data_IF_375147307119
#
_entry.id   IF_375147307119
#
_cell.length_a   1.000
_cell.length_b   1.000
_cell.length_c   1.000
_cell.angle_alpha   90.00
_cell.angle_beta   90.00
_cell.angle_gamma   90.00
#
_symmetry.space_group_name_H-M   'P 1'
#
loop_
_entity.id
_entity.type
_entity.pdbx_description
1 polymer ?
#
# COMPACT_ATOMS: atom_id res chain seq x y z
N UNK A 1 21.56 25.92 0.60
CA UNK A 1 21.01 26.72 -0.29
C UNK A 1 19.81 26.40 -1.17
N UNK A 2 18.18 26.67 -0.57
CA UNK A 2 17.54 26.53 -1.72
C UNK A 2 17.51 27.39 -3.15
N UNK A 3 17.98 26.75 -3.72
CA UNK A 3 17.69 27.37 -5.35
C UNK A 3 16.22 26.82 -5.44
N UNK A 4 15.18 28.35 -5.20
CA UNK A 4 14.17 28.10 -6.10
C UNK A 4 13.96 27.91 -7.37
N UNK A 5 14.20 26.49 -8.00
CA UNK A 5 14.09 26.27 -9.60
C UNK A 5 13.23 26.69 -10.01
N UNK A 6 13.43 27.71 -11.01
CA UNK A 6 12.02 28.53 -11.93
C UNK A 6 10.97 27.26 -12.26
N UNK A 7 9.75 27.40 -12.25
CA UNK A 7 8.76 26.26 -12.66
C UNK A 7 9.22 25.84 -13.84
N UNK A 8 8.69 24.99 -14.60
CA UNK A 8 9.34 24.59 -15.74
C UNK A 8 8.50 24.34 -16.84
N UNK A 9 9.10 25.13 -18.03
CA UNK A 9 7.94 25.31 -19.15
C UNK A 9 8.15 24.25 -20.08
N UNK A 10 8.37 23.29 -20.11
CA UNK A 10 8.50 21.77 -20.62
C UNK A 10 9.29 20.54 -19.51
N UNK A 11 8.86 19.45 -19.94
CA UNK A 11 9.43 17.93 -19.43
C UNK A 11 9.27 16.97 -20.33
N UNK A 12 10.42 15.90 -20.69
CA UNK A 12 9.56 15.22 -21.82
C UNK A 12 9.31 14.08 -20.81
N UNK A 13 8.70 14.25 -19.54
CA UNK A 13 7.68 13.18 -18.57
C UNK A 13 7.38 14.06 -17.41
N UNK A 14 6.16 14.27 -17.30
CA UNK A 14 5.62 14.66 -16.17
C UNK A 14 4.88 13.34 -15.47
N UNK A 15 5.42 13.28 -14.05
CA UNK A 15 4.26 12.13 -13.14
C UNK A 15 3.77 12.98 -12.12
N UNK A 16 2.03 12.50 -12.11
CA UNK A 16 1.25 13.09 -11.33
C UNK A 16 1.13 12.24 -9.90
N UNK A 17 1.56 12.79 -8.74
CA UNK A 17 1.53 11.74 -7.78
C UNK A 17 2.92 11.30 -7.48
N UNK A 18 3.91 12.39 -7.31
CA UNK A 18 5.32 11.73 -7.51
C UNK A 18 5.51 11.19 -5.80
N UNK A 19 4.79 11.48 -4.90
CA UNK A 19 4.79 11.45 -3.18
C UNK A 19 3.94 10.21 -2.50
N UNK A 20 3.72 9.36 -3.42
CA UNK A 20 3.60 8.35 -3.06
C UNK A 20 4.46 6.92 -3.75
N UNK A 21 4.38 5.58 -3.10
CA UNK A 21 5.57 4.71 -3.40
C UNK A 21 5.30 4.44 -5.31
N UNK A 22 4.05 4.24 -5.54
CA UNK A 22 4.04 4.48 -7.17
C UNK A 22 5.06 5.01 -8.08
N UNK A 23 4.58 6.85 -7.97
CA UNK A 23 4.98 7.96 -8.87
C UNK A 23 6.59 7.62 -8.20
N UNK A 24 6.56 8.01 -7.08
CA UNK A 24 8.46 7.81 -6.42
C UNK A 24 9.43 6.80 -7.45
N UNK A 25 8.62 5.62 -7.89
CA UNK A 25 9.46 4.39 -8.11
C UNK A 25 9.49 4.50 -9.48
N UNK A 26 8.38 4.88 -10.35
CA UNK A 26 8.54 5.59 -11.61
C UNK A 26 9.69 6.29 -11.88
N UNK A 27 9.47 7.74 -10.77
CA UNK A 27 10.94 8.55 -11.32
C UNK A 27 12.06 7.81 -10.85
N UNK A 28 12.17 6.63 -9.48
CA UNK A 28 13.34 5.86 -9.81
C UNK A 28 14.10 5.04 -11.21
N UNK A 29 12.62 4.41 -11.31
CA UNK A 29 13.21 3.24 -12.90
C UNK A 29 13.37 4.19 -14.06
N UNK A 30 12.80 5.48 -14.43
CA UNK A 30 12.80 6.03 -15.25
C UNK A 30 14.14 6.64 -15.41
N UNK A 31 14.70 7.05 -13.98
CA UNK A 31 16.24 7.68 -13.90
C UNK A 31 17.40 6.57 -14.06
N UNK A 32 16.71 5.11 -13.41
CA UNK A 32 17.97 4.15 -13.31
C UNK A 32 17.93 3.57 -15.25
N UNK A 33 16.88 4.02 -15.92
CA UNK A 33 16.65 3.77 -17.59
C UNK A 33 17.27 4.66 -18.29
N UNK A 34 17.95 5.86 -17.76
CA UNK A 34 18.66 6.86 -18.62
C UNK A 34 17.85 8.09 -18.69
N UNK A 35 16.19 8.04 -18.73
CA UNK A 35 15.35 9.21 -18.73
C UNK A 35 16.24 10.22 -18.38
N UNK A 36 15.59 11.60 -18.52
CA UNK A 36 16.05 12.91 -17.72
C UNK A 36 15.00 13.90 -18.15
N UNK A 37 15.14 15.03 -17.52
CA UNK A 37 13.68 16.08 -17.42
C UNK A 37 13.13 16.00 -17.35
N UNK A 38 12.12 14.90 -15.85
CA UNK A 38 11.42 14.49 -15.27
C UNK A 38 10.97 15.61 -14.46
N UNK A 39 9.56 15.95 -14.68
CA UNK A 39 8.85 16.77 -13.42
C UNK A 39 7.80 15.71 -13.00
N UNK A 40 8.36 15.72 -11.34
CA UNK A 40 7.22 15.40 -10.37
C UNK A 40 6.60 16.50 -9.77
N UNK A 41 5.06 16.19 -10.00
CA UNK A 41 4.14 17.19 -9.01
C UNK A 41 3.39 16.32 -8.41
N UNK A 42 3.04 16.79 -6.90
CA UNK A 42 2.58 16.64 -5.76
C UNK A 42 1.80 17.63 -5.18
N UNK A 43 0.27 17.18 -4.63
CA UNK A 43 -0.89 18.23 -4.22
C UNK A 43 -0.06 17.92 -2.55
N UNK A 44 0.48 17.70 -2.16
CA UNK A 44 0.60 17.91 -0.50
C UNK A 44 1.83 19.05 -0.39
N UNK A 45 2.15 19.28 0.34
CA UNK A 45 3.44 20.12 1.12
C UNK A 45 4.45 19.67 0.91
N UNK A 46 4.79 18.43 1.07
CA UNK A 46 5.77 17.42 1.20
C UNK A 46 6.00 16.56 0.19
N UNK A 47 6.90 15.70 0.63
CA UNK A 47 7.20 14.40 -0.44
C UNK A 47 8.34 13.76 0.93
N UNK A 48 7.99 12.59 1.50
CA UNK A 48 6.66 11.69 1.19
C UNK A 48 4.77 12.57 1.57
N UNK A 49 4.46 12.09 0.41
CA UNK A 49 3.11 12.56 0.72
C UNK A 49 2.40 11.77 1.86
N UNK A 50 2.03 12.89 2.98
CA UNK A 50 1.09 13.16 3.76
C UNK A 50 -0.44 12.67 3.39
N UNK A 51 -0.82 12.85 2.34
CA UNK A 51 -1.90 12.44 2.04
C UNK A 51 -2.26 11.07 1.09
N UNK A 52 -0.89 10.68 0.74
CA UNK A 52 -0.64 9.25 0.20
C UNK A 52 -0.98 7.76 0.83
N UNK A 53 -1.84 7.02 0.55
CA UNK A 53 -2.11 6.05 1.46
C UNK A 53 -0.74 5.32 1.52
N UNK A 54 0.57 5.15 0.52
CA UNK A 54 1.89 4.72 1.41
C UNK A 54 1.75 5.35 2.93
N UNK A 55 1.65 6.62 2.81
CA UNK A 55 1.57 6.99 4.11
C UNK A 55 1.22 6.20 5.83
N UNK A 56 -0.06 5.49 5.22
CA UNK A 56 -0.57 4.80 6.10
C UNK A 56 -0.46 3.39 5.90
N UNK A 57 0.32 2.79 5.02
CA UNK A 57 0.17 1.61 4.64
C UNK A 57 0.40 0.56 6.09
N UNK A 58 0.44 -0.50 6.22
CA UNK A 58 0.72 -1.49 7.39
C UNK A 58 2.25 -2.41 6.92
N UNK A 59 2.59 -1.82 5.69
CA UNK A 59 4.38 -2.30 5.52
C UNK A 59 4.52 -3.77 5.08
N UNK A 60 3.19 -4.54 5.37
CA UNK A 60 3.17 -5.90 5.20
C UNK A 60 4.04 -6.08 3.64
N UNK A 61 5.03 -7.14 3.41
CA UNK A 61 5.73 -8.62 2.28
C UNK A 61 5.73 -9.80 2.35
N UNK A 62 4.05 -10.21 1.73
CA UNK A 62 3.82 -11.74 1.72
C UNK A 62 4.61 -12.06 0.15
N UNK A 63 5.54 -13.32 0.12
CA UNK A 63 5.67 -13.82 -1.16
C UNK A 63 4.59 -14.51 -1.51
N UNK A 64 3.51 -15.06 -1.14
CA UNK A 64 2.45 -16.13 -1.50
C UNK A 64 1.72 -16.16 -1.95
N UNK A 65 1.08 -16.18 -3.40
CA UNK A 65 -0.25 -15.53 -4.10
C UNK A 65 -0.15 -16.86 -5.27
N UNK A 66 -1.29 -16.79 -5.78
CA UNK A 66 -1.74 -18.31 -6.39
C UNK A 66 -1.26 -18.12 -7.39
N UNK A 67 -0.67 -17.11 -8.55
CA UNK A 67 -0.90 -16.60 -9.53
C UNK A 67 1.05 -16.20 -9.82
N UNK A 68 1.63 -16.73 -10.70
CA UNK A 68 3.26 -16.60 -11.02
C UNK A 68 3.51 -15.42 -10.97
N UNK A 69 2.58 -14.61 -11.70
CA UNK A 69 2.90 -12.61 -12.03
C UNK A 69 2.97 -11.69 -10.05
N UNK A 70 2.23 -12.07 -9.49
CA UNK A 70 1.78 -11.97 -8.02
C UNK A 70 3.15 -12.14 -7.43
N UNK A 71 3.47 -13.32 -7.63
CA UNK A 71 4.68 -14.26 -6.62
C UNK A 71 6.01 -13.24 -7.51
N UNK A 72 6.11 -13.63 -8.61
CA UNK A 72 7.02 -12.60 -9.50
C UNK A 72 7.39 -11.01 -9.19
N UNK A 73 6.81 -10.66 -8.78
CA UNK A 73 6.39 -8.87 -8.70
C UNK A 73 7.07 -8.88 -6.64
N UNK A 74 6.07 -9.60 -6.08
CA UNK A 74 6.46 -9.49 -4.60
C UNK A 74 7.99 -10.21 -4.24
N UNK A 75 8.47 -11.06 -5.10
CA UNK A 75 9.83 -11.08 -4.92
C UNK A 75 11.02 -10.35 -5.37
N UNK A 76 10.43 -9.72 -6.45
CA UNK A 76 11.25 -8.52 -7.48
C UNK A 76 11.33 -7.49 -6.53
N UNK A 77 10.06 -6.91 -5.96
CA UNK A 77 10.11 -5.78 -4.56
C UNK A 77 10.29 -5.88 -3.44
N UNK A 78 10.48 -7.26 -3.17
CA UNK A 78 11.06 -7.50 -1.79
C UNK A 78 12.57 -7.60 -1.98
N UNK A 79 13.39 -8.18 -2.82
CA UNK A 79 14.56 -8.31 -3.74
C UNK A 79 15.26 -6.90 -3.46
N UNK A 80 14.20 -6.05 -3.86
CA UNK A 80 14.66 -4.32 -4.15
C UNK A 80 14.55 -4.25 -2.58
N UNK A 81 14.22 -4.45 -1.87
CA UNK A 81 13.71 -3.66 -0.25
C UNK A 81 15.17 -4.45 0.03
N UNK A 82 15.53 -5.53 0.16
CA UNK A 82 16.54 -6.11 0.95
C UNK A 82 17.75 -5.43 0.19
N UNK A 83 18.28 -5.68 -0.83
CA UNK A 83 19.47 -5.01 -1.52
C UNK A 83 19.63 -3.62 -1.07
N UNK A 84 18.61 -2.48 -1.12
CA UNK A 84 18.33 -0.94 -0.16
C UNK A 84 18.45 -0.82 1.15
N UNK A 85 18.68 -2.05 1.63
CA UNK A 85 18.55 -2.24 3.51
C UNK A 85 16.68 -1.32 3.72
N UNK A 86 16.03 -1.88 3.33
CA UNK A 86 14.36 -1.59 3.94
C UNK A 86 13.61 -2.54 4.32
N UNK A 87 13.91 -4.09 4.11
CA UNK A 87 13.60 -4.86 4.56
C UNK A 87 13.85 -5.57 5.77
N UNK A 88 13.03 -6.28 6.94
CA UNK A 88 12.95 -6.77 7.71
C UNK A 88 12.51 -8.05 7.38
N UNK A 89 13.24 -8.94 6.92
CA UNK A 89 12.76 -10.65 7.27
C UNK A 89 12.42 -11.11 8.82
N UNK A 90 11.38 -11.52 9.04
CA UNK A 90 10.44 -11.88 10.06
C UNK A 90 9.73 -13.43 10.00
N UNK A 91 9.22 -13.58 8.74
CA UNK A 91 8.51 -14.52 8.03
C UNK A 91 6.51 -13.80 8.35
N UNK A 92 6.16 -14.93 8.18
CA UNK A 92 4.80 -14.58 7.95
C UNK A 92 4.01 -15.90 8.23
N UNK A 93 2.36 -16.10 8.93
CA UNK A 93 1.78 -17.04 8.96
C UNK A 93 0.47 -16.38 8.35
N UNK A 94 -0.10 -17.45 7.69
CA UNK A 94 -1.26 -17.50 6.98
C UNK A 94 -2.13 -18.89 8.02
N UNK A 95 -3.12 -18.05 8.71
CA UNK A 95 -3.70 -19.34 9.99
C UNK A 95 -4.91 -19.65 8.75
N UNK A 96 -5.52 -21.26 9.28
CA UNK A 96 -6.49 -21.42 8.91
C UNK A 96 -7.55 -21.57 10.11
N UNK A 97 -8.49 -21.46 10.28
CA UNK A 97 -9.45 -21.86 11.36
C UNK A 97 -9.75 -23.41 11.89
N UNK A 98 -10.21 -23.54 12.67
CA UNK A 98 -10.07 -25.66 12.74
C UNK A 98 -11.18 -25.97 11.74
N UNK A 99 -12.30 -25.18 11.76
CA UNK A 99 -13.78 -25.76 11.24
C UNK A 99 -13.69 -25.17 9.48
N UNK A 100 -12.86 -24.55 9.05
CA UNK A 100 -12.51 -23.90 7.83
C UNK A 100 -12.26 -25.30 6.89
N UNK A 101 -12.45 -26.08 6.40
CA UNK A 101 -12.26 -27.44 5.22
C UNK A 101 -11.58 -26.31 3.97
N UNK A 102 -12.40 -25.14 2.93
CA UNK A 102 -12.37 -24.54 2.22
C UNK A 102 -11.23 -23.95 2.12
N UNK A 103 -11.02 -23.06 3.05
CA UNK A 103 -9.41 -22.22 3.57
C UNK A 103 -8.09 -23.13 3.61
N UNK A 104 -8.16 -24.50 4.31
CA UNK A 104 -7.34 -25.59 4.36
C UNK A 104 -7.15 -25.91 3.07
N UNK A 105 -8.02 -26.30 2.08
CA UNK A 105 -7.73 -26.84 0.88
C UNK A 105 -7.30 -25.81 -0.02
N UNK A 106 -7.47 -24.36 0.41
CA UNK A 106 -6.69 -23.22 -0.15
C UNK A 106 -4.96 -22.82 0.47
N UNK A 107 -4.96 -23.36 1.48
CA UNK A 107 -3.45 -22.83 1.54
C UNK A 107 -2.67 -24.26 1.30
N UNK A 108 -3.22 -25.12 1.07
CA UNK A 108 -2.73 -26.02 0.30
C UNK A 108 -2.17 -26.54 -1.01
N UNK A 109 -3.03 -25.59 -1.69
CA UNK A 109 -2.91 -25.29 -2.83
C UNK A 109 -1.83 -23.53 -2.96
N UNK A 110 -1.81 -22.51 -2.62
CA UNK A 110 -1.06 -21.67 -1.98
C UNK A 110 0.48 -22.34 -1.99
N UNK A 111 0.66 -22.98 -0.88
CA UNK A 111 2.09 -23.98 -0.47
C UNK A 111 2.36 -24.68 -1.97
N UNK A 112 1.73 -25.52 -2.71
CA UNK A 112 2.02 -26.28 -3.75
C UNK A 112 2.64 -25.19 -5.14
N UNK A 113 1.39 -24.12 -5.22
CA UNK A 113 1.64 -23.11 -6.59
C UNK A 113 3.34 -22.34 -5.97
N UNK A 114 3.40 -22.04 -4.76
CA UNK A 114 4.45 -21.62 -4.07
C UNK A 114 5.85 -21.73 -4.51
N UNK A 115 5.75 -23.58 -3.90
CA UNK A 115 6.80 -24.24 -4.01
C UNK A 115 7.13 -24.62 -5.89
N UNK A 116 6.15 -24.44 -6.52
CA UNK A 116 6.13 -24.41 -7.93
C UNK A 116 6.90 -23.05 -8.50
N UNK A 117 6.80 -22.02 -8.11
CA UNK A 117 7.19 -20.81 -8.34
C UNK A 117 8.49 -20.59 -7.37
N UNK A 118 9.14 -21.48 -6.72
CA UNK A 118 10.41 -21.15 -6.09
C UNK A 118 10.22 -20.49 -4.74
N UNK A 119 9.18 -20.18 -4.43
CA UNK A 119 9.06 -20.24 -2.74
C UNK A 119 9.60 -21.41 -1.23
N UNK A 120 9.54 -20.62 -0.78
CA UNK A 120 9.92 -21.30 0.47
C UNK A 120 8.70 -22.08 1.87
N UNK A 121 7.40 -21.80 1.16
CA UNK A 121 6.35 -21.72 1.81
C UNK A 121 6.13 -23.61 2.46
N UNK A 122 5.23 -23.60 3.66
CA UNK A 122 4.98 -24.96 4.29
C UNK A 122 3.78 -24.95 4.56
N UNK A 123 3.06 -25.59 4.98
CA UNK A 123 2.08 -26.16 5.38
C UNK A 123 2.40 -26.36 7.34
N UNK A 124 2.10 -26.04 7.93
CA UNK A 124 2.40 -26.00 9.71
C UNK A 124 1.30 -26.13 10.80
N UNK A 125 1.44 -27.11 11.54
CA UNK A 125 0.57 -27.74 12.75
C UNK A 125 0.35 -26.09 13.46
N UNK A 126 -0.97 -26.23 14.40
CA UNK A 126 -1.71 -25.17 15.16
C UNK A 126 -0.33 -25.53 16.28
N UNK A 127 -0.01 -25.92 16.78
CA UNK A 127 1.45 -25.73 17.71
C UNK A 127 2.40 -25.07 17.24
N UNK A 128 3.45 -25.62 15.95
CA UNK A 128 4.19 -24.82 15.65
C UNK A 128 3.87 -23.17 15.12
N UNK A 129 2.68 -22.81 14.31
CA UNK A 129 2.10 -21.72 14.40
C UNK A 129 1.98 -21.00 15.84
N UNK A 130 1.52 -21.67 16.91
CA UNK A 130 1.60 -20.81 18.46
C UNK A 130 3.36 -20.40 18.82
N UNK A 131 4.13 -21.03 18.60
CA UNK A 131 5.85 -21.16 19.01
C UNK A 131 5.65 -19.80 17.93
N UNK A 132 5.78 -20.02 16.64
CA UNK A 132 5.70 -18.86 15.97
C UNK A 132 5.36 -17.44 16.45
N UNK A 133 4.39 -17.43 17.00
CA UNK A 133 3.20 -16.62 16.87
C UNK A 133 2.44 -16.51 18.51
N UNK A 134 3.17 -16.52 19.69
CA UNK A 134 2.43 -16.60 20.64
C UNK A 134 1.37 -16.31 21.30
N UNK A 135 0.70 -14.81 20.53
CA UNK A 135 -0.66 -14.22 20.93
C UNK A 135 -1.73 -15.27 20.56
N UNK A 136 -1.69 -16.18 19.62
CA UNK A 136 -2.50 -17.12 18.83
C UNK A 136 -3.41 -18.17 19.86
N UNK A 137 -4.13 -18.26 19.61
CA UNK A 137 -4.79 -19.38 20.26
C UNK A 137 -4.73 -20.85 19.46
N UNK A 138 -3.77 -21.54 19.64
CA UNK A 138 -3.68 -23.11 19.25
C UNK A 138 -4.98 -23.75 19.22
N UNK A 139 -6.26 -23.96 19.90
CA UNK A 139 -7.29 -24.53 19.85
C UNK A 139 -8.25 -23.97 18.75
N UNK A 140 -8.49 -22.80 18.55
CA UNK A 140 -8.90 -22.12 17.68
C UNK A 140 -8.90 -22.55 15.94
N UNK A 141 -7.59 -22.58 15.78
CA UNK A 141 -6.57 -22.91 14.58
C UNK A 141 -6.69 -24.55 13.88
N UNK A 142 -6.54 -24.79 13.05
CA UNK A 142 -6.08 -25.83 12.34
C UNK A 142 -4.57 -26.50 12.07
N UNK A 143 -3.99 -25.20 11.80
CA UNK A 143 -2.52 -24.87 11.28
C UNK A 143 -2.63 -23.37 10.79
N UNK A 144 -1.23 -23.08 9.99
CA UNK A 144 -1.08 -22.28 9.07
C UNK A 144 -0.34 -23.03 8.00
N UNK A 145 -0.07 -21.69 6.93
CA UNK A 145 0.73 -21.55 5.89
C UNK A 145 2.17 -20.87 6.64
N UNK A 146 3.62 -21.62 6.48
CA UNK A 146 4.41 -20.24 7.48
C UNK A 146 5.08 -20.01 5.61
N UNK A 147 5.63 -18.59 5.92
CA UNK A 147 6.12 -18.37 4.81
C UNK A 147 7.50 -17.54 5.39
N UNK A 148 8.70 -18.04 5.35
CA UNK A 148 9.67 -17.85 6.35
C UNK A 148 10.17 -16.14 5.44
N UNK A 149 9.82 -16.28 3.79
CA UNK A 149 10.46 -14.97 3.29
C UNK A 149 9.59 -13.56 3.49
N UNK A 150 8.90 -13.63 3.86
CA UNK A 150 7.80 -12.77 4.52
C UNK A 150 8.44 -11.73 5.55
N UNK A 151 8.25 -10.35 5.47
CA UNK A 151 8.47 -9.06 6.33
C UNK A 151 8.02 -8.35 6.08
N UNK A 152 8.79 -7.09 6.65
CA UNK A 152 8.17 -5.96 6.71
C UNK A 152 9.41 -4.62 5.94
N UNK A 153 8.40 -3.53 5.33
CA UNK A 153 8.99 -2.32 4.99
C UNK A 153 9.36 -1.56 6.32
N UNK A 154 10.63 -1.91 6.34
CA UNK A 154 11.36 -1.17 7.17
C UNK A 154 12.12 0.53 7.06
N UNK A 155 12.60 0.91 7.64
CA UNK A 155 11.56 2.14 8.78
C UNK A 155 9.75 2.06 8.41
N UNK A 156 9.84 2.58 6.92
CA UNK A 156 8.59 2.68 6.65
C UNK A 156 8.74 2.66 4.85
N UNK A 157 7.51 2.41 4.08
CA UNK A 157 7.04 2.59 3.40
C UNK A 157 7.82 4.32 2.45
N UNK A 158 7.22 5.20 3.51
CA UNK A 158 7.52 6.33 3.39
C UNK A 158 9.38 6.77 3.17
N UNK A 159 9.72 5.70 3.79
CA UNK A 159 11.44 6.22 3.65
C UNK A 159 12.08 5.60 2.03
N UNK A 160 11.55 4.66 1.65
CA UNK A 160 11.31 3.90 0.17
C UNK A 160 11.25 5.14 -0.83
N UNK A 161 9.88 5.66 -0.49
CA UNK A 161 9.74 6.51 -1.34
C UNK A 161 11.07 8.07 -1.55
N UNK A 162 11.41 8.36 0.01
CA UNK A 162 12.08 9.28 0.34
C UNK A 162 13.72 9.07 -0.78
N UNK A 163 13.91 7.92 -0.36
CA UNK A 163 15.02 7.52 -1.29
C UNK A 163 15.30 7.15 -2.71
N UNK A 164 14.02 6.52 -3.11
CA UNK A 164 13.41 6.62 -4.90
C UNK A 164 13.70 8.20 -5.25
N UNK A 165 13.24 9.16 -5.06
CA UNK A 165 12.74 10.75 -4.89
C UNK A 165 13.98 10.97 -4.98
N UNK A 166 15.31 10.86 -4.19
CA UNK A 166 16.58 11.39 -4.51
C UNK A 166 17.24 11.13 -4.80
N UNK A 167 17.35 9.46 -4.87
CA UNK A 167 18.69 8.80 -5.86
C UNK A 167 17.85 9.54 -7.44
N UNK A 168 16.78 9.76 -7.79
CA UNK A 168 16.51 10.30 -9.02
C UNK A 168 16.61 11.70 -9.30
N UNK A 169 16.82 12.65 -7.82
CA UNK A 169 17.05 13.56 -8.15
C UNK A 169 18.84 13.90 -8.20
N UNK A 170 19.53 12.75 -7.37
CA UNK A 170 21.08 13.05 -7.42
C UNK A 170 22.03 12.70 -9.00
N UNK A 171 20.70 11.92 -10.17
CA UNK A 171 21.11 11.52 -10.83
C UNK A 171 20.83 12.57 -12.42
N UNK A 172 20.16 13.75 -11.96
CA UNK A 172 20.08 15.10 -12.30
C UNK A 172 18.93 14.77 -13.41
N UNK A 173 17.87 13.21 -12.96
CA UNK A 173 16.76 13.02 -13.75
C UNK A 173 15.63 13.75 -13.44
N UNK A 174 15.59 13.81 -12.06
CA UNK A 174 13.94 14.41 -11.29
C UNK A 174 14.02 15.60 -10.97
N UNK A 175 13.21 16.50 -11.40
CA UNK A 175 13.10 17.75 -10.08
C UNK A 175 11.04 17.79 -9.74
N UNK A 176 11.18 18.07 -8.61
CA UNK A 176 9.77 18.05 -7.76
C UNK A 176 9.07 19.35 -7.65
N UNK A 177 7.89 19.29 -7.66
CA UNK A 177 6.68 20.67 -7.03
C UNK A 177 6.23 19.79 -6.11
N UNK A 178 5.91 20.56 -4.73
CA UNK A 178 5.30 20.06 -3.64
C UNK A 178 3.90 21.26 -4.32
N UNK A 179 2.91 21.10 -3.51
CA UNK A 179 1.66 22.53 -3.10
C UNK A 179 1.71 22.33 -4.89
N UNK A 180 1.47 21.55 -5.49
CA UNK A 180 1.73 21.68 -7.29
C UNK A 180 0.55 20.75 -7.81
N UNK A 181 -0.50 20.21 -7.54
CA UNK A 181 -1.62 19.31 -8.09
C UNK A 181 -2.05 19.71 -9.46
N UNK A 182 -1.91 18.65 -10.42
CA UNK A 182 -2.27 18.93 -12.00
C UNK A 182 -3.69 19.70 -11.93
N UNK A 183 -4.37 20.21 -12.44
CA UNK A 183 -5.48 20.99 -12.33
C UNK A 183 -5.99 21.07 -13.81
N UNK A 184 -5.50 20.04 -14.79
CA UNK A 184 -6.56 20.35 -16.40
C UNK A 184 -5.17 19.33 -17.18
N UNK A 185 -5.21 19.32 -18.52
CA UNK A 185 -4.69 18.58 -19.30
C UNK A 185 -4.85 19.64 -20.51
N UNK A 186 -3.41 19.85 -21.71
CA UNK A 186 -3.93 20.27 -23.07
C UNK A 186 -3.78 19.28 -23.94
N UNK A 187 -4.89 19.13 -24.57
CA UNK A 187 -5.18 17.98 -25.25
C UNK A 187 -5.22 18.17 -26.71
N UNK A 188 -4.63 18.04 -27.90
CA UNK A 188 -4.86 18.75 -29.54
C UNK A 188 -4.95 17.61 -30.36
N UNK A 189 -5.62 17.16 -30.85
CA UNK A 189 -6.10 16.08 -31.61
C UNK A 189 -5.62 14.75 -31.23
N UNK A 190 -6.40 14.44 -30.12
CA UNK A 190 -6.49 13.36 -29.32
C UNK A 190 -4.77 13.01 -28.63
N UNK A 191 -3.93 14.11 -28.42
CA UNK A 191 -2.63 13.99 -27.99
C UNK A 191 -2.76 14.82 -27.22
N UNK A 192 -2.19 14.31 -25.87
CA UNK A 192 -1.54 15.34 -24.87
C UNK A 192 -0.17 16.31 -25.22
N UNK A 193 -0.28 17.30 -25.33
CA UNK A 193 0.78 18.57 -25.57
C UNK A 193 0.73 19.39 -24.46
N UNK A 194 0.16 19.20 -22.77
CA UNK A 194 0.77 19.35 -21.88
C UNK A 194 -0.10 19.78 -20.51
N UNK A 195 0.76 19.67 -19.27
CA UNK A 195 -0.04 19.61 -18.10
C UNK A 195 -0.10 21.15 -16.84
N UNK A 196 -1.51 21.47 -16.66
CA UNK A 196 -1.90 22.81 -16.18
C UNK A 196 -2.03 22.28 -14.91
N UNK A 197 -1.01 23.08 -14.00
CA UNK A 197 -1.12 23.65 -12.57
C UNK A 197 -1.63 24.99 -12.33
N UNK A 198 -1.49 25.64 -11.25
CA UNK A 198 -1.52 27.11 -11.07
C UNK A 198 -0.52 27.86 -10.95
N UNK A 199 0.76 26.98 -11.07
CA UNK A 199 1.57 27.67 -11.44
C UNK A 199 2.07 27.89 -12.95
N UNK A 200 1.51 27.44 -13.41
CA UNK A 200 1.69 27.49 -15.27
C UNK A 200 1.21 26.28 -16.27
N UNK A 201 1.61 26.09 -17.28
CA UNK A 201 1.60 25.00 -17.95
C UNK A 201 2.88 24.01 -18.36
N UNK A 202 3.05 23.01 -18.08
CA UNK A 202 4.07 22.28 -18.30
C UNK A 202 3.95 21.50 -19.79
N UNK A 203 4.77 21.96 -20.86
CA UNK A 203 4.60 21.15 -22.06
C UNK A 203 5.31 19.99 -21.90
N UNK A 204 4.34 18.61 -22.92
CA UNK A 204 4.83 17.39 -22.59
C UNK A 204 3.78 16.39 -23.47
N UNK A 205 4.67 15.88 -24.40
CA UNK A 205 3.84 14.77 -24.94
C UNK A 205 3.63 13.50 -23.95
N UNK A 206 4.31 13.04 -22.77
CA UNK A 206 3.89 12.06 -22.03
C UNK A 206 3.42 12.49 -20.58
N UNK A 207 2.74 12.20 -20.00
CA UNK A 207 2.20 12.46 -18.70
C UNK A 207 1.54 10.71 -18.37
N UNK A 208 2.15 10.55 -17.10
CA UNK A 208 1.97 9.30 -16.18
C UNK A 208 1.29 9.74 -15.26
N UNK A 209 -0.20 9.45 -15.11
CA UNK A 209 -0.68 9.28 -13.62
C UNK A 209 -0.70 8.44 -12.57
N UNK A 210 0.20 8.52 -11.14
CA UNK A 210 -0.22 7.84 -9.98
C UNK A 210 -0.58 8.52 -8.90
N UNK A 211 -1.79 8.92 -8.96
CA UNK A 211 -2.37 9.86 -8.29
C UNK A 211 -3.44 9.07 -7.21
N UNK A 212 -3.81 7.65 -7.42
CA UNK A 212 -3.53 6.46 -6.18
C UNK A 212 -5.50 6.85 -6.09
N UNK A 213 -6.01 6.91 -5.28
CA UNK A 213 -6.75 7.49 -4.87
C UNK A 213 -8.31 8.44 -5.45
N UNK A 214 -7.08 9.25 -6.08
CA UNK A 214 -7.76 10.45 -6.91
C UNK A 214 -7.67 9.93 -8.70
N UNK A 215 -7.45 8.94 -9.11
CA UNK A 215 -6.85 8.67 -10.14
C UNK A 215 -8.11 8.72 -10.75
N UNK A 216 -9.19 8.67 -11.05
CA UNK A 216 -10.48 8.65 -11.55
C UNK A 216 -10.83 10.02 -12.18
N UNK A 217 -10.78 11.09 -11.03
CA UNK A 217 -10.72 12.52 -10.94
C UNK A 217 -9.48 13.10 -11.88
N UNK A 218 -8.73 12.86 -11.93
CA UNK A 218 -7.26 13.37 -12.66
C UNK A 218 -7.52 12.67 -14.16
N UNK A 219 -8.00 11.42 -14.14
CA UNK A 219 -8.42 11.08 -15.88
C UNK A 219 -9.26 11.74 -15.89
N UNK A 220 -10.52 12.01 -15.49
CA UNK A 220 -12.16 12.64 -16.35
C UNK A 220 -11.55 14.33 -16.25
N UNK A 221 -10.06 14.68 -15.44
CA UNK A 221 -9.89 16.30 -16.27
C UNK A 221 -9.44 16.05 -17.79
N UNK A 222 -8.89 14.57 -18.10
CA UNK A 222 -8.27 14.33 -19.31
C UNK A 222 -9.16 14.23 -20.57
N UNK A 223 -10.27 13.97 -19.84
CA UNK A 223 -11.31 13.00 -20.62
C UNK A 223 -11.15 11.34 -20.67
N UNK A 224 -10.34 11.16 -19.79
CA UNK A 224 -9.91 9.69 -20.08
C UNK A 224 -10.49 8.73 -18.84
N UNK A 225 -11.23 7.47 -18.90
CA UNK A 225 -11.56 6.77 -17.98
C UNK A 225 -10.92 5.77 -17.53
N UNK A 226 -10.65 6.10 -15.69
CA UNK A 226 -9.52 5.67 -15.03
C UNK A 226 -10.87 4.47 -13.98
N UNK A 227 -11.37 3.51 -14.08
CA UNK A 227 -12.23 2.72 -13.74
C UNK A 227 -11.32 2.03 -12.25
N UNK A 228 -11.36 2.79 -11.20
CA UNK A 228 -10.76 2.62 -9.92
C UNK A 228 -11.50 3.28 -9.23
N UNK A 229 -12.11 3.16 -7.66
CA UNK A 229 -12.53 3.80 -6.80
C UNK A 229 -11.88 3.95 -5.44
N UNK A 230 -12.18 4.41 -5.01
CA UNK A 230 -11.62 4.69 -3.28
C UNK A 230 -12.37 3.73 -2.44
N UNK A 231 -12.02 3.08 -2.04
CA UNK A 231 -12.68 1.89 -0.64
C UNK A 231 -11.89 2.22 0.51
N UNK A 232 -13.27 2.25 1.75
CA UNK A 232 -12.66 2.11 3.14
C UNK A 232 -11.70 0.86 3.75
N UNK A 233 -10.53 1.24 4.40
CA UNK A 233 -10.17 -0.22 5.03
C UNK A 233 -9.99 0.36 6.60
N UNK A 234 -10.56 -0.90 7.36
CA UNK A 234 -10.10 -0.27 8.59
C UNK A 234 -8.86 -0.77 9.38
N UNK A 235 -8.01 -0.15 10.21
CA UNK A 235 -6.92 -0.29 10.42
C UNK A 235 -6.94 0.19 12.19
N UNK A 236 -6.83 -0.79 13.03
CA UNK A 236 -7.53 -0.68 14.24
C UNK A 236 -5.98 -0.70 15.02
N UNK A 237 -5.79 0.03 16.37
CA UNK A 237 -4.71 -0.13 17.09
C UNK A 237 -4.75 -0.65 18.81
N UNK A 238 -4.21 -1.58 19.11
CA UNK A 238 -4.93 -2.34 20.60
C UNK A 238 -3.53 -2.29 21.62
N UNK A 239 -3.26 -1.62 22.49
CA UNK A 239 -2.13 -1.85 23.37
C UNK A 239 -1.86 -0.96 24.24
N UNK A 240 -0.63 -0.36 24.93
CA UNK A 240 0.47 -1.37 24.40
C UNK A 240 0.91 -2.86 24.58
N UNK A 241 1.23 -3.37 24.09
CA UNK A 241 2.22 -4.33 23.85
C UNK A 241 3.30 -5.09 25.22
N UNK A 242 3.30 -5.31 25.91
CA UNK A 242 4.68 -5.24 26.63
C UNK A 242 5.73 -5.65 26.12
N UNK A 243 6.07 -6.81 25.57
CA UNK A 243 7.10 -7.02 24.43
C UNK A 243 7.53 -5.97 23.65
N UNK A 244 6.34 -5.12 22.91
CA UNK A 244 6.81 -4.49 21.90
C UNK A 244 7.42 -3.25 22.33
N UNK A 245 6.95 -2.81 23.34
CA UNK A 245 7.42 -1.41 23.86
C UNK A 245 8.80 -1.67 24.49
N UNK A 246 9.30 -2.73 24.85
CA UNK A 246 10.88 -3.48 25.35
C UNK A 246 11.74 -3.63 24.15
N UNK A 247 11.38 -4.07 23.08
CA UNK A 247 11.76 -3.86 21.68
C UNK A 247 12.61 -2.65 21.34
N UNK A 248 13.94 -2.77 20.54
CA UNK A 248 14.47 -1.64 19.52
C UNK A 248 14.09 -2.05 18.41
N UNK A 249 13.55 -3.13 17.77
CA UNK A 249 13.52 -4.19 16.66
C UNK A 249 11.88 -2.95 16.33
N UNK A 250 11.53 -3.26 14.70
CA UNK A 250 10.26 -3.28 14.26
C UNK A 250 9.42 -3.81 14.08
N UNK A 251 9.57 -4.94 14.24
CA UNK A 251 9.00 -6.14 14.33
C UNK A 251 8.85 -6.94 15.56
N UNK A 252 8.51 -7.94 16.57
CA UNK A 252 8.77 -8.71 17.43
C UNK A 252 8.51 -9.98 17.02
N UNK A 253 6.95 -10.01 16.37
CA UNK A 253 6.68 -11.57 16.14
C UNK A 253 6.49 -11.30 14.38
N UNK A 254 6.67 -12.64 13.77
CA UNK A 254 6.51 -12.68 12.38
C UNK A 254 4.82 -12.18 12.25
N UNK A 255 4.30 -11.59 10.62
CA UNK A 255 3.26 -11.31 10.34
C UNK A 255 2.33 -12.43 10.12
N UNK A 256 0.76 -11.78 10.44
CA UNK A 256 -0.16 -13.10 10.73
C UNK A 256 -1.22 -12.32 9.69
N UNK A 257 -1.83 -13.22 9.05
CA UNK A 257 -2.89 -13.16 8.31
C UNK A 257 -3.72 -14.40 8.42
N UNK A 258 -5.25 -13.76 9.06
CA UNK A 258 -6.51 -14.44 9.19
C UNK A 258 -7.21 -14.39 8.01
N UNK A 259 -6.96 -15.38 7.01
CA UNK A 259 -8.08 -14.96 5.85
C UNK A 259 -9.28 -15.49 6.14
N UNK A 260 -9.41 -16.68 7.17
CA UNK A 260 -11.04 -16.68 7.74
C UNK A 260 -11.91 -15.43 8.06
N UNK A 261 -11.23 -14.41 8.76
CA UNK A 261 -11.86 -12.97 9.35
C UNK A 261 -11.19 -12.24 8.33
N UNK A 262 -10.50 -12.29 6.69
CA UNK A 262 -10.23 -11.22 5.99
C UNK A 262 -9.38 -10.30 6.28
N UNK A 263 -8.01 -10.96 8.07
CA UNK A 263 -7.57 -9.96 8.65
C UNK A 263 -6.50 -10.25 8.37
N UNK A 264 -5.16 -9.36 9.17
CA UNK A 264 -4.28 -9.27 9.50
C UNK A 264 -4.26 -8.56 10.77
N UNK A 265 -2.86 -9.34 10.98
CA UNK A 265 -1.98 -8.55 12.25
C UNK A 265 -0.34 -8.63 12.71
N UNK A 266 -0.52 -7.32 13.07
CA UNK A 266 0.99 -7.53 13.63
C UNK A 266 1.25 -6.80 14.51
N UNK A 267 2.57 -6.78 15.53
CA UNK A 267 3.15 -5.75 16.06
C UNK A 267 3.58 -3.97 15.27
N UNK A 268 4.04 -3.18 16.53
CA UNK A 268 4.65 -2.44 15.69
C UNK A 268 5.93 -1.96 15.76
N UNK A 269 6.29 -2.66 16.48
CA UNK A 269 7.91 -2.69 17.15
C UNK A 269 7.75 -1.63 18.07
N UNK A 270 9.15 -1.14 17.94
CA UNK A 270 9.40 0.21 18.83
C UNK A 270 8.55 1.27 18.14
N UNK A 271 7.59 1.26 17.07
CA UNK A 271 6.94 2.47 16.68
C UNK A 271 5.41 2.50 16.99
N UNK A 272 5.01 3.88 17.28
CA UNK A 272 3.38 3.72 17.49
C UNK A 272 3.18 3.55 19.00
N UNK A 273 4.19 3.22 19.68
CA UNK A 273 4.39 3.20 21.29
C UNK A 273 4.03 1.59 21.34
N UNK A 274 4.53 0.01 20.92
CA UNK A 274 4.48 -0.80 20.78
C UNK A 274 3.44 -1.16 20.39
N UNK A 275 2.26 -1.04 19.80
CA UNK A 275 1.13 -1.31 19.79
C UNK A 275 0.51 -2.71 18.96
N UNK A 276 -0.49 -3.77 18.89
CA UNK A 276 -0.78 -4.61 17.65
C UNK A 276 -1.82 -3.41 16.79
N UNK A 277 -1.17 -3.88 15.60
CA UNK A 277 -1.83 -3.64 14.27
C UNK A 277 -2.73 -4.67 14.35
N UNK A 278 -4.01 -4.51 13.99
CA UNK A 278 -5.16 -5.07 13.23
C UNK A 278 -5.87 -4.23 12.20
N UNK A 279 -5.98 -4.83 11.32
CA UNK A 279 -6.57 -4.53 9.67
C UNK A 279 -7.66 -5.83 9.18
N UNK A 280 -8.66 -5.24 8.35
CA UNK A 280 -9.77 -6.12 8.03
C UNK A 280 -9.99 -6.02 6.64
N UNK A 281 -9.93 -6.65 5.84
CA UNK A 281 -11.01 -6.50 4.52
C UNK A 281 -12.47 -6.59 4.70
N UNK A 282 -13.27 -6.23 3.96
CA UNK A 282 -14.52 -6.57 3.98
C UNK A 282 -14.75 -7.40 3.60
N UNK A 283 -15.74 -8.08 3.44
CA UNK A 283 -16.27 -9.67 3.03
C UNK A 283 -17.46 -9.67 2.88
N UNK A 284 -18.42 -8.48 2.89
CA UNK A 284 -19.83 -8.63 1.99
C UNK A 284 -19.65 -7.60 1.03
N UNK A 285 -20.02 -6.36 1.36
CA UNK A 285 -19.57 -5.00 -0.18
C UNK A 285 -18.84 -4.16 0.52
N UNK A 286 -17.85 -3.72 -0.28
CA UNK A 286 -16.22 -3.02 -0.20
C UNK A 286 -17.08 -1.70 -0.24
N UNK A 287 -16.93 -0.66 0.68
CA UNK A 287 -17.56 0.87 1.46
C UNK A 287 -17.11 2.11 0.44
N UNK A 288 -17.55 1.90 -0.84
CA UNK A 288 -16.97 3.02 -2.08
C UNK A 288 -16.81 4.42 -1.27
N UNK A 289 -16.46 4.79 -1.11
CA UNK A 289 -16.10 6.32 -1.25
C UNK A 289 -16.42 7.28 -2.74
N UNK A 290 -17.37 8.41 -2.76
CA UNK A 290 -17.24 9.39 -3.66
C UNK A 290 -15.77 9.74 -3.99
N UNK A 291 -15.46 9.16 -5.42
CA UNK A 291 -13.93 10.00 -5.35
C UNK A 291 -14.09 12.25 -4.82
N UNK A 292 -14.91 12.47 -5.16
CA UNK A 292 -15.46 13.81 -4.70
C UNK A 292 -15.61 13.99 -3.32
N UNK A 293 -15.21 13.33 -2.67
CA UNK A 293 -15.83 13.44 -1.01
C UNK A 293 -14.26 13.14 -0.24
N UNK A 294 -13.28 12.98 -1.50
CA UNK A 294 -12.32 12.81 -0.65
C UNK A 294 -11.88 14.18 -0.30
N UNK A 295 -11.09 14.18 0.86
CA UNK A 295 -10.86 15.92 2.05
C UNK A 295 -11.57 16.37 2.36
N UNK A 296 -12.64 15.85 1.98
CA UNK A 296 -13.81 16.73 2.79
C UNK A 296 -13.84 16.74 4.04
N UNK A 297 -13.67 17.91 4.90
CA UNK A 297 -13.38 17.60 6.17
C UNK A 297 -14.34 17.28 7.24
N UNK A 298 -15.54 16.81 6.89
CA UNK A 298 -16.20 16.39 7.57
C UNK A 298 -16.18 14.99 8.17
N UNK A 299 -15.57 14.27 6.95
CA UNK A 299 -15.32 12.66 7.01
C UNK A 299 -13.75 12.83 7.11
N UNK A 300 -13.09 13.40 7.31
CA UNK A 300 -11.22 13.08 6.77
C UNK A 300 -10.91 13.26 8.27
N UNK A 301 -9.87 12.58 9.12
CA UNK A 301 -9.14 13.02 10.08
C UNK A 301 -7.90 14.15 9.92
N UNK A 302 -6.78 12.91 9.84
CA UNK A 302 -5.54 13.51 9.98
C UNK A 302 -4.78 14.05 8.67
N UNK A 303 -5.24 13.14 7.60
CA UNK A 303 -5.41 13.15 6.22
C UNK A 303 -6.53 12.74 5.34
N UNK A 304 -6.07 13.22 4.08
CA UNK A 304 -6.91 12.81 2.74
C UNK A 304 -7.32 11.67 2.35
N UNK A 305 -6.48 10.80 2.83
CA UNK A 305 -6.61 8.98 2.92
C UNK A 305 -7.15 8.70 4.03
N UNK A 306 -7.25 9.31 5.28
CA UNK A 306 -8.13 9.01 6.34
C UNK A 306 -9.16 9.33 6.75
N UNK A 307 -9.90 8.60 7.20
CA UNK A 307 -11.59 8.52 7.86
C UNK A 307 -12.02 8.07 9.33
N UNK A 308 -12.51 8.42 9.93
CA UNK A 308 -13.59 7.93 10.61
C UNK A 308 -13.79 7.09 10.47
N UNK A 309 -13.40 6.03 11.73
CA UNK A 309 -13.72 4.90 12.13
C UNK A 309 -15.12 4.48 12.70
N UNK A 310 -16.11 3.87 11.42
CA UNK A 310 -17.27 3.52 12.15
C UNK A 310 -17.28 1.71 12.90
N UNK A 311 -17.41 2.36 14.12
CA UNK A 311 -17.41 0.74 15.08
C UNK A 311 -18.49 -0.15 14.65
N UNK A 312 -19.81 0.06 14.36
CA UNK A 312 -20.73 -0.78 14.03
C UNK A 312 -20.08 -2.18 12.35
N UNK A 313 -19.04 -1.50 11.91
CA UNK A 313 -18.67 -2.09 11.17
C UNK A 313 -17.32 -2.84 11.50
N UNK A 314 -17.07 -2.29 12.48
CA UNK A 314 -15.77 -3.52 12.88
C UNK A 314 -16.24 -4.22 13.85
N UNK A 315 -17.51 -4.34 14.50
CA UNK A 315 -17.95 -5.43 16.04
C UNK A 315 -18.18 -6.63 15.32
N UNK A 316 -18.39 -7.13 13.98
CA UNK A 316 -18.24 -8.49 14.14
C UNK A 316 -17.37 -8.74 13.74
N UNK A 317 -16.34 -8.47 12.57
CA UNK A 317 -14.94 -8.87 12.39
C UNK A 317 -14.32 -9.02 13.51
N UNK A 318 -14.23 -8.09 14.65
CA UNK A 318 -13.32 -7.61 15.81
C UNK A 318 -13.66 -9.39 16.50
N UNK A 319 -15.06 -9.08 16.96
CA UNK A 319 -15.28 -10.67 17.48
C UNK A 319 -15.10 -11.36 17.32
N UNK A 320 -14.69 -11.98 15.66
CA UNK A 320 -14.23 -13.04 15.27
C UNK A 320 -12.80 -13.06 15.48
N UNK A 321 -11.98 -12.01 15.37
CA UNK A 321 -10.46 -12.16 15.18
C UNK A 321 -10.55 -12.33 17.06
N UNK A 322 -10.97 -12.18 18.02
CA UNK A 322 -10.71 -12.61 19.28
C UNK A 322 -11.03 -13.48 19.61
N UNK A 323 -11.56 -14.58 18.59
CA UNK A 323 -11.67 -16.14 18.63
C UNK A 323 -9.92 -16.69 18.19
N UNK A 324 -9.49 -16.05 17.73
CA UNK A 324 -7.71 -16.81 16.78
C UNK A 324 -6.69 -15.89 17.74
N UNK A 325 -7.11 -14.42 18.21
CA UNK A 325 -5.78 -13.52 18.79
C UNK A 325 -6.90 -13.31 19.98
N UNK A 326 -6.80 -14.02 21.12
CA UNK A 326 -7.34 -13.34 22.11
C UNK A 326 -7.29 -12.19 23.04
N UNK A 327 -5.41 -12.53 23.04
CA UNK A 327 -5.01 -11.02 23.31
C UNK A 327 -5.54 -9.72 23.18
N UNK A 328 -6.07 -9.42 21.93
CA UNK A 328 -7.23 -8.13 21.49
C UNK A 328 -7.89 -7.57 22.84
N UNK A 329 -8.59 -8.35 23.71
CA UNK A 329 -9.80 -8.80 24.09
C UNK A 329 -9.09 -7.74 25.93
N UNK A 330 -7.49 -8.44 25.78
CA UNK A 330 -6.88 -7.43 26.82
C UNK A 330 -6.02 -6.54 27.08
N UNK A 331 -6.07 -6.34 25.81
CA UNK A 331 -4.96 -4.83 24.96
C UNK A 331 -6.14 -3.87 25.33
N UNK A 332 -6.05 -2.39 25.85
CA UNK A 332 -6.83 -1.61 25.17
C UNK A 332 -7.07 -1.25 23.98
N UNK A 333 -7.98 -0.83 23.71
CA UNK A 333 -7.99 -0.27 22.05
C UNK A 333 -8.18 1.31 22.04
N UNK A 334 -7.09 1.67 21.09
CA UNK A 334 -6.85 2.57 21.14
C UNK A 334 -7.23 3.92 20.10
N UNK A 335 -8.79 4.09 20.52
CA UNK A 335 -9.97 4.96 19.46
C UNK A 335 -8.68 5.82 18.61
N UNK A 336 -8.16 6.52 19.16
CA UNK A 336 -7.64 7.89 18.62
C UNK A 336 -6.75 7.71 17.39
N UNK A 337 -5.75 6.74 17.33
CA UNK A 337 -4.80 6.10 16.64
C UNK A 337 -5.88 5.29 15.46
N UNK A 338 -7.05 4.28 15.16
CA UNK A 338 -7.66 3.78 14.29
C UNK A 338 -8.76 4.69 13.66
N UNK A 339 -8.35 4.24 12.60
CA UNK A 339 -9.17 4.82 11.28
C UNK A 339 -9.28 4.23 9.92
N UNK A 340 -9.92 4.30 9.20
CA UNK A 340 -10.50 3.94 8.04
C UNK A 340 -9.59 4.70 6.99
N UNK A 341 -8.59 3.77 6.49
CA UNK A 341 -7.65 4.14 5.05
C UNK A 341 -8.41 3.80 3.97
N UNK A 342 -8.18 4.74 2.97
CA UNK A 342 -8.66 4.68 1.82
C UNK A 342 -7.65 3.79 0.57
N UNK A 343 -8.23 3.22 0.47
CA UNK A 343 -7.08 2.03 -1.01
C UNK A 343 -7.73 2.81 -2.15
N UNK A 344 -7.24 2.66 -3.20
CA UNK A 344 -7.55 2.62 -4.78
C UNK A 344 -8.23 1.10 -5.47
N UNK A 345 -9.51 1.21 -5.98
CA UNK A 345 -9.11 -0.54 -6.04
C UNK A 345 -10.21 -0.44 -7.38
N UNK A 346 -9.74 -1.61 -8.15
CA UNK A 346 -10.52 -2.14 -9.42
C UNK A 346 -11.18 -3.11 -9.40
N UNK A 347 -12.50 -3.20 -10.37
CA UNK A 347 -13.52 -4.04 -10.39
C UNK A 347 -12.51 -5.58 -10.33
N UNK A 348 -11.95 -5.65 -10.80
CA UNK A 348 -11.07 -6.93 -10.99
C UNK A 348 -10.08 -7.01 -9.83
N UNK A 349 -9.41 -6.28 -9.30
CA UNK A 349 -8.16 -6.13 -8.56
C UNK A 349 -7.05 -6.21 -9.05
N UNK A 350 -6.96 -5.48 -10.42
CA UNK A 350 -6.10 -5.36 -11.49
C UNK A 350 -5.70 -4.19 -11.34
N UNK A 351 -4.19 -3.80 -11.35
CA UNK A 351 -3.41 -2.40 -11.74
C UNK A 351 -3.67 -2.13 -12.88
N UNK A 352 -3.97 -0.78 -13.17
CA UNK A 352 -4.45 0.04 -14.41
C UNK A 352 -2.97 0.58 -14.72
N UNK A 353 -2.68 0.00 -15.92
CA UNK A 353 -0.97 0.10 -15.77
C UNK A 353 -0.94 0.36 -17.55
N UNK A 354 -0.28 1.56 -18.40
CA UNK A 354 -0.73 1.68 -19.90
C UNK A 354 -0.85 2.60 -20.70
N UNK A 355 -0.80 2.76 -21.47
CA UNK A 355 -1.08 4.35 -22.20
C UNK A 355 -2.35 4.29 -22.44
N UNK A 356 -3.41 4.94 -21.97
CA UNK A 356 -4.88 5.21 -22.76
C UNK A 356 -5.44 5.33 -23.65
N UNK A 357 -6.65 4.52 -24.01
CA UNK A 357 -6.76 4.11 -25.54
C UNK A 357 -7.21 5.61 -26.38
N UNK A 358 -8.02 6.60 -25.12
CA UNK A 358 -8.52 7.89 -25.06
C UNK A 358 -8.19 8.98 -25.66
N UNK A 359 -6.59 9.23 -25.14
CA UNK A 359 -5.24 10.22 -25.08
C UNK A 359 -4.16 9.95 -25.62
N UNK A 360 -3.80 10.23 -26.69
CA UNK A 360 -2.08 9.21 -26.81
C UNK A 360 -1.46 10.53 -25.77
N UNK A 361 -0.36 9.93 -25.37
CA UNK A 361 0.61 10.65 -24.54
C UNK A 361 0.20 10.39 -22.70
N UNK A 362 -0.76 10.20 -22.66
CA UNK A 362 -1.77 9.77 -21.12
C UNK A 362 -1.46 8.39 -20.79
N UNK A 363 -0.53 7.77 -19.80
CA UNK A 363 -0.21 7.19 -19.42
C UNK A 363 -0.90 6.34 -18.07
N UNK A 364 -1.35 5.85 -17.21
CA UNK A 364 -1.57 4.95 -16.41
C UNK A 364 -0.56 4.20 -15.59
N UNK A 365 -0.74 4.52 -14.20
CA UNK A 365 -0.29 3.51 -13.25
C UNK A 365 -1.04 3.90 -12.30
N UNK A 366 -1.99 3.31 -11.74
CA UNK A 366 -3.18 3.41 -11.31
C UNK A 366 -3.59 2.23 -10.31
N UNK A 367 -4.48 2.00 -9.36
CA UNK A 367 -4.78 1.01 -8.60
C UNK A 367 -3.77 0.10 -8.42
N UNK A 368 -2.25 0.44 -8.30
CA UNK A 368 -1.41 -0.71 -7.59
C UNK A 368 -1.44 -0.69 -6.13
N UNK A 369 -2.39 -1.67 -5.91
CA UNK A 369 -2.31 -1.96 -4.98
C UNK A 369 -2.52 -3.55 -4.04
N UNK A 370 -2.29 -4.05 -2.97
CA UNK A 370 -2.03 -5.76 -2.57
C UNK A 370 -3.40 -6.08 -2.48
N UNK A 371 -3.76 -6.92 -3.67
CA UNK A 371 -4.59 -7.91 -3.65
C UNK A 371 -4.13 -9.20 -2.74
N UNK A 372 -2.80 -9.76 -3.01
CA UNK A 372 -2.37 -10.80 -2.33
C UNK A 372 -1.16 -11.12 -2.14
N UNK A 373 -0.23 -9.94 -2.13
CA UNK A 373 1.49 -9.48 -2.25
C UNK A 373 1.37 -8.07 -1.78
N UNK A 374 2.67 -7.79 -1.71
CA UNK A 374 3.17 -6.46 -1.39
C UNK A 374 2.12 -5.25 -1.21
N UNK A 375 2.63 -4.27 -0.62
CA UNK A 375 1.55 -3.05 -1.07
C UNK A 375 2.80 -2.18 -1.25
#
# INVERSE_FOLDING_TARGET
MNTSSKFPSDAEIVIVGVGGIVGSMLAYWFAELGQKNIVGLEKSSVIPSDFASTAHASDFVYNTTHDKLSNWTTAYSRDFYEENGFFLKKGGLEICRKDDDVLWEELKRKVASGKAFGTNVSLISASEAKEKFPLLDEESIRGAMWDPDAGLVVPRSQDVVNFAVENAKEKGALTTFTDTPAVGFEIENGRLTGVKTHKGTIKTEKVVIASGIWGSLVGDMAGVSVPLMPVEHPLLFFGPLPEAQETEDFLVYPLLRDQGNSAYVRDTGKLHGGMLEWGFYEDKEPRIVDPEDIGNPEKTMMSDSMRHLDLEEVAEPLERALETTPILNELGWDERSSFNGLLSVTADGGSLIGESPEVRGFWLCEAVWVKDGPG
#
